data_IF_939380036266
#
_entry.id   IF_939380036266
#
_cell.length_a   1.000
_cell.length_b   1.000
_cell.length_c   1.000
_cell.angle_alpha   90.00
_cell.angle_beta   90.00
_cell.angle_gamma   90.00
#
_symmetry.space_group_name_H-M   'P 1'
#
loop_
_entity.id
_entity.type
_entity.pdbx_description
1 polymer ?
#
# COMPACT_ATOMS: atom_id res chain seq x y z
N UNK A 1 -2.57 13.66 14.55
CA UNK A 1 -3.04 13.09 15.76
C UNK A 1 -1.81 11.66 15.61
N UNK A 2 -1.74 11.06 17.15
CA UNK A 2 -0.73 9.85 17.39
C UNK A 2 -1.90 9.19 18.49
N UNK A 3 -0.89 7.88 18.08
CA UNK A 3 -1.87 6.64 19.31
C UNK A 3 -0.61 5.60 19.26
N UNK A 4 -0.20 4.79 20.27
CA UNK A 4 -0.18 3.46 20.24
C UNK A 4 -1.55 2.83 19.68
N UNK A 5 -1.07 1.34 19.15
CA UNK A 5 -1.52 0.58 17.87
C UNK A 5 -1.60 -0.77 18.73
N UNK A 6 -1.21 -1.94 18.24
CA UNK A 6 -0.87 -3.20 18.82
C UNK A 6 0.05 -3.44 19.41
N UNK A 7 1.53 -3.48 19.26
CA UNK A 7 2.54 -3.94 19.76
C UNK A 7 2.85 -2.58 21.09
N UNK A 8 3.46 -3.26 22.04
CA UNK A 8 4.12 -2.37 22.73
C UNK A 8 5.00 -0.96 22.09
N UNK A 9 4.65 -0.15 22.35
CA UNK A 9 5.72 0.88 21.61
C UNK A 9 5.29 0.74 20.13
N UNK A 10 4.61 0.86 18.85
CA UNK A 10 3.79 0.81 18.36
C UNK A 10 3.10 2.04 18.26
N UNK A 11 3.79 3.17 17.11
CA UNK A 11 2.22 4.53 17.06
C UNK A 11 2.43 4.70 15.93
N UNK A 12 0.64 4.48 15.79
CA UNK A 12 0.64 5.59 14.06
C UNK A 12 0.60 6.81 14.59
N UNK A 13 0.55 7.70 13.38
CA UNK A 13 0.60 9.20 13.45
C UNK A 13 0.42 9.11 12.25
N UNK A 14 -1.05 10.14 12.36
CA UNK A 14 -1.35 10.82 11.48
C UNK A 14 -1.69 12.35 11.36
N UNK A 15 -1.23 12.41 9.91
CA UNK A 15 -0.70 14.05 8.93
C UNK A 15 -1.84 14.60 8.52
N UNK A 16 -1.64 15.64 8.72
CA UNK A 16 -2.69 16.37 7.09
C UNK A 16 -2.49 16.30 5.99
N UNK A 17 -3.46 16.52 4.86
CA UNK A 17 -3.33 16.27 4.13
C UNK A 17 -2.45 17.21 3.18
N UNK A 18 -1.80 16.91 2.07
CA UNK A 18 -1.11 18.27 1.39
C UNK A 18 -0.96 17.57 -0.09
N UNK A 19 -0.26 18.54 -1.02
CA UNK A 19 -0.24 18.47 -2.62
C UNK A 19 0.73 17.32 -2.59
N UNK A 20 1.04 16.23 -3.34
CA UNK A 20 1.52 15.41 -3.44
C UNK A 20 3.09 15.05 -3.21
N UNK A 21 3.97 15.89 -3.97
CA UNK A 21 4.89 15.82 -3.99
C UNK A 21 5.62 16.90 -2.15
N UNK A 22 4.47 18.00 -1.52
CA UNK A 22 5.35 18.64 -0.45
C UNK A 22 4.90 16.87 0.63
N UNK A 23 3.56 15.98 0.49
CA UNK A 23 3.69 14.94 1.25
C UNK A 23 4.59 14.02 1.32
N UNK A 24 5.48 14.03 0.07
CA UNK A 24 6.64 13.10 -0.50
C UNK A 24 7.88 14.13 0.44
N UNK A 25 8.10 14.85 0.47
CA UNK A 25 8.74 15.81 1.32
C UNK A 25 8.83 15.43 2.45
N UNK A 26 7.55 15.79 3.46
CA UNK A 26 7.16 15.80 4.30
C UNK A 26 7.02 14.21 5.11
N UNK A 27 6.58 13.05 4.16
CA UNK A 27 7.46 11.63 5.08
C UNK A 27 8.86 11.48 5.03
N UNK A 28 9.86 12.15 4.17
CA UNK A 28 10.96 12.01 4.62
C UNK A 28 11.57 12.78 5.94
N UNK A 29 10.95 13.94 6.14
CA UNK A 29 11.50 14.70 6.96
C UNK A 29 10.72 14.12 8.50
N UNK A 30 9.58 13.52 8.22
CA UNK A 30 8.73 12.74 9.41
C UNK A 30 9.69 11.61 9.97
N UNK A 31 10.48 10.59 9.05
CA UNK A 31 11.30 9.47 8.67
C UNK A 31 12.41 9.86 9.77
N UNK A 32 13.10 11.20 9.16
CA UNK A 32 14.18 11.49 10.03
C UNK A 32 14.33 12.25 11.03
N UNK A 33 13.33 12.67 11.06
CA UNK A 33 13.05 13.34 13.09
C UNK A 33 12.54 12.35 13.92
N UNK A 34 11.44 11.00 13.13
CA UNK A 34 11.33 9.72 14.63
C UNK A 34 12.65 9.73 14.83
N UNK A 35 13.94 9.07 13.53
CA UNK A 35 14.88 8.26 13.95
C UNK A 35 15.87 9.48 15.45
N UNK A 36 16.10 10.66 14.57
CA UNK A 36 16.68 11.61 15.70
C UNK A 36 16.46 11.82 16.74
N UNK A 37 15.22 12.09 16.89
CA UNK A 37 14.10 12.02 18.21
C UNK A 37 14.18 10.63 19.04
N UNK A 38 14.05 9.35 18.78
CA UNK A 38 14.13 8.20 19.23
C UNK A 38 16.03 8.61 19.91
N UNK A 39 16.94 8.66 19.08
CA UNK A 39 18.10 8.92 19.51
C UNK A 39 18.76 9.34 20.84
N UNK A 40 18.12 10.71 20.54
CA UNK A 40 18.14 11.63 21.59
C UNK A 40 18.00 11.51 22.75
N UNK A 41 17.00 10.23 23.16
CA UNK A 41 16.67 9.59 24.31
C UNK A 41 17.25 8.07 24.47
N UNK A 42 18.18 8.07 23.84
CA UNK A 42 18.97 6.63 24.15
C UNK A 42 17.95 5.83 23.50
N UNK A 43 16.94 5.53 22.13
CA UNK A 43 16.28 5.02 21.88
C UNK A 43 16.27 4.59 20.52
N UNK A 44 15.70 3.54 20.10
CA UNK A 44 15.72 3.74 18.37
C UNK A 44 14.30 3.48 17.95
N UNK A 45 13.96 3.80 17.19
CA UNK A 45 12.96 3.52 16.08
C UNK A 45 12.82 2.59 14.67
N UNK A 46 12.25 1.92 14.21
CA UNK A 46 11.80 1.67 13.16
C UNK A 46 10.84 1.91 12.40
N UNK A 47 10.80 1.59 11.08
CA UNK A 47 9.78 1.72 9.95
C UNK A 47 9.77 0.36 9.09
N UNK A 48 10.04 -0.59 9.51
CA UNK A 48 10.38 -1.98 8.94
C UNK A 48 8.74 -2.63 9.21
N UNK A 49 8.09 -3.24 8.23
CA UNK A 49 6.71 -3.11 7.69
C UNK A 49 6.43 -4.59 8.67
N UNK A 50 6.93 -5.05 8.99
CA UNK A 50 7.35 -6.76 10.21
C UNK A 50 8.32 -6.84 10.98
N UNK A 51 8.31 -6.21 12.01
CA UNK A 51 9.49 -6.00 13.17
C UNK A 51 9.16 -7.07 13.85
N UNK A 52 8.14 -7.40 14.51
CA UNK A 52 8.11 -8.83 15.14
C UNK A 52 7.08 -9.38 14.81
N UNK A 53 7.10 -11.28 15.25
CA UNK A 53 6.73 -12.39 14.98
C UNK A 53 5.53 -12.28 15.80
N UNK A 54 4.24 -13.06 15.03
CA UNK A 54 3.36 -12.82 16.13
C UNK A 54 2.24 -11.99 16.71
N UNK A 55 3.02 -10.57 15.97
CA UNK A 55 2.04 -9.41 16.29
C UNK A 55 1.82 -8.45 15.35
N UNK A 56 1.28 -7.58 15.17
CA UNK A 56 0.66 -6.68 13.92
C UNK A 56 2.24 -6.43 13.40
N UNK A 57 1.68 -6.05 11.81
CA UNK A 57 3.07 -4.89 11.28
C UNK A 57 2.48 -3.29 11.36
N UNK A 58 3.72 -2.90 10.42
CA UNK A 58 3.50 -1.73 10.84
C UNK A 58 2.91 -1.06 8.50
N UNK A 59 1.43 -0.68 8.96
CA UNK A 59 1.45 0.03 7.58
C UNK A 59 1.91 1.47 6.86
N UNK A 60 1.49 1.96 5.76
CA UNK A 60 1.88 3.51 5.49
C UNK A 60 0.15 3.69 4.76
N UNK A 61 -0.78 3.93 5.21
CA UNK A 61 -1.76 4.16 4.64
C UNK A 61 -2.02 5.49 3.86
N UNK A 62 -2.29 5.65 2.56
CA UNK A 62 -2.69 6.56 1.78
C UNK A 62 -3.76 7.11 1.43
N UNK A 63 -4.01 8.01 1.94
CA UNK A 63 -5.60 9.13 1.35
C UNK A 63 -5.14 9.30 0.68
N UNK A 64 -6.11 9.61 -0.55
CA UNK A 64 -6.09 10.20 -1.74
C UNK A 64 -7.13 10.88 -2.30
N UNK A 65 -7.27 11.92 -2.61
CA UNK A 65 -8.19 12.76 -3.90
C UNK A 65 -7.69 13.76 -4.39
N UNK A 66 -7.95 13.93 -5.59
CA UNK A 66 -8.03 14.51 -6.90
C UNK A 66 -9.00 16.22 -6.73
N UNK A 67 -8.28 16.91 -7.20
CA UNK A 67 -8.64 18.08 -7.35
C UNK A 67 -8.76 18.71 -8.34
N UNK A 68 -9.60 19.83 -9.00
CA UNK A 68 -9.50 20.91 -10.12
C UNK A 68 -10.06 21.95 -9.56
N UNK A 69 -9.76 23.05 -9.95
CA UNK A 69 -10.28 24.39 -9.67
C UNK A 69 -10.81 24.60 -8.50
N UNK A 70 -10.31 24.56 -7.05
CA UNK A 70 -11.21 24.13 -5.89
C UNK A 70 -11.99 23.13 -5.44
N UNK A 71 -12.62 21.94 -6.31
CA UNK A 71 -13.46 21.50 -6.03
C UNK A 71 -12.72 19.72 -6.35
N UNK A 72 -13.50 18.80 -5.01
CA UNK A 72 -12.60 17.38 -5.54
C UNK A 72 -13.67 16.88 -5.76
N UNK A 73 -13.10 16.30 -6.93
CA UNK A 73 -13.56 15.17 -7.66
C UNK A 73 -14.23 14.02 -7.57
N UNK A 74 -13.25 13.81 -6.24
CA UNK A 74 -13.89 12.46 -5.53
C UNK A 74 -15.62 12.61 -5.09
N UNK A 75 -15.68 13.59 -5.28
CA UNK A 75 -17.27 13.87 -4.39
C UNK A 75 -18.31 13.53 -5.34
N UNK A 76 -19.32 12.76 -4.89
CA UNK A 76 -20.35 12.44 -6.29
C UNK A 76 -21.71 12.10 -5.35
N UNK A 77 -22.51 11.46 -6.00
CA UNK A 77 -23.73 10.73 -6.19
C UNK A 77 -23.67 9.22 -5.29
N UNK A 78 -22.45 8.82 -5.87
CA UNK A 78 -22.74 7.28 -6.24
C UNK A 78 -22.19 6.44 -4.36
N UNK A 79 -21.61 5.05 -5.03
CA UNK A 79 -21.03 4.65 -3.42
C UNK A 79 -20.46 5.48 -2.75
N UNK A 80 -20.92 5.37 -1.55
CA UNK A 80 -20.44 6.22 -0.19
C UNK A 80 -19.57 7.34 -0.30
N UNK A 81 -20.92 8.18 -1.27
CA UNK A 81 -20.54 9.67 -1.90
C UNK A 81 -19.22 9.84 -2.57
N UNK A 82 -19.14 9.03 -3.47
CA UNK A 82 -17.75 8.84 -4.81
C UNK A 82 -18.37 9.40 -5.80
N UNK A 83 -17.94 9.87 -6.55
CA UNK A 83 -18.25 10.22 -8.06
C UNK A 83 -17.92 8.99 -9.09
N UNK A 84 -18.27 8.91 -10.15
CA UNK A 84 -17.96 7.36 -11.03
C UNK A 84 -16.20 8.55 -11.62
N UNK A 85 -16.19 9.18 -10.98
CA UNK A 85 -13.96 9.54 -11.43
C UNK A 85 -13.53 8.76 -10.63
N UNK A 86 -14.22 8.96 -9.40
CA UNK A 86 -13.70 8.39 -8.12
C UNK A 86 -13.66 6.96 -8.15
N UNK A 87 -14.45 6.37 -8.42
CA UNK A 87 -14.19 4.65 -8.80
C UNK A 87 -13.73 4.18 -9.88
N UNK A 88 -13.62 5.15 -11.15
CA UNK A 88 -12.61 4.27 -12.14
C UNK A 88 -11.00 4.56 -11.27
N UNK A 89 -10.95 5.64 -10.69
CA UNK A 89 -9.46 5.84 -10.20
C UNK A 89 -9.40 4.78 -8.87
N UNK A 90 -10.25 4.33 -8.51
CA UNK A 90 -10.38 2.54 -7.39
C UNK A 90 -9.89 1.17 -8.70
N UNK A 91 -10.34 1.55 -9.44
CA UNK A 91 -10.97 0.59 -10.21
C UNK A 91 -8.83 0.47 -11.22
N UNK A 92 -8.67 1.58 -11.14
CA UNK A 92 -6.95 1.60 -11.95
C UNK A 92 -6.42 1.25 -10.40
N UNK A 93 -6.00 1.67 -9.22
CA UNK A 93 -5.68 1.02 -8.36
C UNK A 93 -5.83 -0.43 -8.09
N UNK A 94 -6.89 -1.13 -8.25
CA UNK A 94 -6.84 -2.49 -7.51
C UNK A 94 -6.70 -3.42 -9.21
N UNK A 95 -6.85 -3.05 -10.35
CA UNK A 95 -6.44 -3.32 -11.83
C UNK A 95 -4.80 -3.78 -11.67
N UNK A 96 -3.99 -2.45 -10.94
CA UNK A 96 -2.41 -2.55 -11.01
C UNK A 96 -2.20 -2.80 -9.68
N UNK A 97 -2.30 -3.01 -8.51
CA UNK A 97 -2.09 -2.98 -7.56
C UNK A 97 -1.09 -4.25 -6.88
N UNK A 98 -1.20 -5.52 -8.09
CA UNK A 98 0.44 -6.30 -8.38
C UNK A 98 1.26 -5.63 -8.24
N UNK A 99 1.56 -4.94 -9.33
CA UNK A 99 2.56 -4.32 -10.12
C UNK A 99 3.10 -3.48 -8.85
N UNK A 100 1.78 -2.50 -8.83
CA UNK A 100 2.22 -1.72 -7.41
C UNK A 100 2.86 -1.82 -6.22
N UNK A 101 2.60 -3.33 -6.07
CA UNK A 101 3.01 -3.90 -4.70
C UNK A 101 4.78 -3.67 -4.73
N UNK A 102 5.41 -3.74 -5.93
CA UNK A 102 6.58 -3.98 -6.18
C UNK A 102 7.25 -2.68 -5.48
N UNK A 103 6.67 -1.63 -5.33
CA UNK A 103 7.25 0.12 -4.94
C UNK A 103 6.69 0.10 -4.13
N UNK A 104 4.84 -0.31 -3.91
CA UNK A 104 4.30 -0.36 -2.65
C UNK A 104 4.72 -0.65 -1.29
N UNK A 105 5.70 -1.64 -1.63
CA UNK A 105 5.88 -3.24 -0.67
C UNK A 105 7.26 -3.31 -0.88
N UNK A 106 7.96 -2.71 -1.25
CA UNK A 106 9.51 -2.39 -2.07
C UNK A 106 10.54 -3.68 -0.96
N UNK A 107 10.17 -4.14 0.23
CA UNK A 107 11.20 -5.25 0.73
C UNK A 107 10.81 -6.50 0.82
N UNK A 108 11.66 -7.35 1.40
CA UNK A 108 10.99 -8.94 1.39
C UNK A 108 10.29 -9.31 2.64
N UNK A 109 10.43 -7.98 3.67
CA UNK A 109 9.86 -8.24 4.84
C UNK A 109 8.38 -7.52 4.77
N UNK A 110 8.17 -6.72 4.02
CA UNK A 110 6.96 -6.37 3.66
C UNK A 110 5.86 -7.17 3.06
N UNK A 111 6.21 -8.38 2.79
CA UNK A 111 5.47 -9.36 2.39
C UNK A 111 5.27 -10.49 3.82
N UNK A 112 5.94 -10.26 5.13
CA UNK A 112 5.46 -10.98 6.48
C UNK A 112 4.26 -10.08 6.48
N UNK A 113 4.39 -8.82 6.60
CA UNK A 113 3.41 -8.02 6.93
C UNK A 113 1.85 -8.30 6.48
N UNK A 114 2.04 -8.41 4.88
CA UNK A 114 0.80 -8.55 4.02
C UNK A 114 0.23 -10.26 3.82
N UNK A 115 0.01 -10.70 5.36
CA UNK A 115 -0.46 -12.27 5.44
C UNK A 115 -2.02 -11.82 6.54
N UNK A 116 -3.03 -12.75 5.87
CA UNK A 116 -4.27 -13.01 6.80
C UNK A 116 -4.13 -12.91 8.18
N UNK A 117 -4.96 -12.38 8.78
CA UNK A 117 -5.06 -12.45 10.33
C UNK A 117 -4.57 -11.56 11.22
N UNK A 118 -3.74 -10.15 10.61
CA UNK A 118 -3.19 -9.52 10.83
C UNK A 118 -3.30 -7.62 10.59
N UNK A 119 -4.32 -7.66 10.67
CA UNK A 119 -4.99 -6.34 10.27
C UNK A 119 -4.47 -6.18 9.07
N UNK A 120 -3.66 -6.93 7.80
CA UNK A 120 -3.25 -6.45 6.85
C UNK A 120 -4.05 -6.76 5.62
N UNK A 121 -4.78 -5.51 4.60
CA UNK A 121 -5.30 -6.06 3.62
C UNK A 121 -4.92 -6.35 2.75
N UNK A 122 -5.45 -7.67 2.68
CA UNK A 122 -4.76 -8.49 1.26
C UNK A 122 -5.80 -8.70 0.64
N UNK A 123 -7.08 -8.69 0.00
CA UNK A 123 -7.64 -8.80 -0.44
C UNK A 123 -7.65 -7.57 -1.56
N UNK A 124 -7.95 -7.75 -2.56
CA UNK A 124 -8.00 -6.51 -3.79
C UNK A 124 -9.46 -6.39 -3.77
N UNK A 125 -9.80 -5.55 -3.08
CA UNK A 125 -11.47 -4.97 -3.12
C UNK A 125 -11.21 -3.64 -2.69
N UNK A 126 -12.57 -3.27 -2.66
CA UNK A 126 -13.22 -1.78 -1.98
C UNK A 126 -14.28 -1.74 -1.32
N UNK A 127 -14.16 -1.01 0.02
CA UNK A 127 -15.76 -0.97 1.04
C UNK A 127 -15.67 0.78 1.67
N UNK A 128 -16.55 0.58 2.05
CA UNK A 128 -16.77 2.01 3.04
C UNK A 128 -16.74 0.93 4.63
N UNK A 129 -16.04 2.12 4.87
CA UNK A 129 -16.00 1.86 6.41
C UNK A 129 -15.21 0.57 6.58
N UNK A 130 -14.42 -0.52 6.35
CA UNK A 130 -14.31 -1.67 5.98
C UNK A 130 -12.55 -1.59 6.06
N UNK A 131 -12.33 -2.01 7.13
CA UNK A 131 -10.49 -2.13 7.27
C UNK A 131 -9.52 -3.19 6.80
N UNK A 132 -10.80 -4.71 6.28
CA UNK A 132 -10.21 -5.18 5.64
C UNK A 132 -9.77 -5.74 4.22
N UNK A 133 -10.40 -4.23 3.55
CA UNK A 133 -10.20 -4.10 1.57
C UNK A 133 -8.82 -3.30 1.61
N UNK A 134 -8.32 -3.65 0.45
CA UNK A 134 -7.39 -3.21 0.08
C UNK A 134 -7.28 -1.74 -0.12
N UNK A 135 -8.48 -1.26 -0.66
CA UNK A 135 -9.25 0.32 -0.91
C UNK A 135 -10.21 0.60 -0.07
N UNK A 136 -9.93 1.12 1.19
CA UNK A 136 -11.11 1.93 2.21
C UNK A 136 -11.72 3.23 1.45
N UNK A 137 -13.00 3.95 1.70
CA UNK A 137 -13.72 4.93 1.73
C UNK A 137 -14.05 5.66 2.73
N UNK A 138 -13.38 6.18 3.55
CA UNK A 138 -13.56 6.64 4.87
C UNK A 138 -15.16 7.35 5.22
N UNK A 139 -15.72 7.54 5.93
CA UNK A 139 -16.85 8.36 6.27
C UNK A 139 -16.59 9.47 6.40
N UNK A 140 -16.91 10.34 5.66
CA UNK A 140 -17.21 12.09 6.27
C UNK A 140 -18.68 12.52 5.43
N UNK A 141 -18.75 13.35 6.47
CA UNK A 141 -20.11 14.15 6.28
C UNK A 141 -19.79 15.06 5.25
N UNK A 142 -18.72 16.00 5.06
CA UNK A 142 -18.50 16.56 4.19
C UNK A 142 -18.30 16.74 2.87
N UNK A 143 -18.66 16.72 1.44
CA UNK A 143 -18.50 17.04 0.27
C UNK A 143 -16.60 16.97 -0.26
N UNK A 144 -16.11 18.02 0.48
CA UNK A 144 -14.47 18.58 0.58
C UNK A 144 -14.02 17.23 1.41
N UNK A 145 -13.78 16.83 1.92
CA UNK A 145 -13.15 15.58 2.74
C UNK A 145 -13.26 14.01 2.02
N UNK A 146 -14.16 13.96 0.87
CA UNK A 146 -14.46 12.89 0.29
C UNK A 146 -12.99 11.96 -0.60
N UNK A 147 -12.63 10.90 0.23
CA UNK A 147 -11.41 10.15 -0.69
C UNK A 147 -11.51 8.80 -0.40
N UNK A 148 -10.42 8.05 -0.95
CA UNK A 148 -10.07 6.84 -0.70
C UNK A 148 -8.57 7.05 0.21
N UNK A 149 -8.53 5.66 0.87
CA UNK A 149 -7.38 5.19 1.70
C UNK A 149 -7.41 3.31 0.83
N UNK A 150 -6.14 3.83 0.12
CA UNK A 150 -5.25 2.83 0.11
C UNK A 150 -4.17 2.17 1.17
N UNK A 151 -4.21 0.49 1.43
CA UNK A 151 -3.93 0.27 2.87
C UNK A 151 -3.10 -0.44 2.88
N UNK A 152 -2.71 -1.32 1.34
CA UNK A 152 -1.85 -1.62 0.99
C UNK A 152 -0.07 -1.01 1.38
N UNK A 153 -0.08 -0.02 1.22
CA UNK A 153 1.69 0.22 1.14
C UNK A 153 1.94 0.26 2.73
N UNK A 154 3.62 0.02 2.66
CA UNK A 154 4.00 -0.31 4.11
C UNK A 154 5.21 1.39 4.15
N UNK A 155 5.62 1.40 5.08
CA UNK A 155 6.02 2.87 5.45
C UNK A 155 8.14 2.51 5.15
N UNK A 156 8.04 1.24 4.33
CA UNK A 156 9.12 1.21 3.11
C UNK A 156 9.39 1.66 2.37
N UNK A 157 8.51 1.74 1.25
CA UNK A 157 7.92 2.90 0.41
C UNK A 157 8.57 4.16 0.31
N UNK A 158 9.42 4.23 -1.03
CA UNK A 158 10.20 5.80 -1.00
C UNK A 158 8.73 6.22 -1.75
N UNK A 159 8.55 7.50 -0.94
CA UNK A 159 7.35 8.13 -1.27
C UNK A 159 7.03 8.63 -2.20
N UNK A 160 8.03 9.26 -3.37
CA UNK A 160 8.16 9.93 -4.28
C UNK A 160 7.62 9.13 -5.52
N UNK A 161 8.30 7.74 -5.50
CA UNK A 161 7.88 6.69 -6.27
C UNK A 161 6.08 6.15 -5.95
N UNK A 162 6.22 5.59 -4.62
CA UNK A 162 4.82 4.82 -4.50
C UNK A 162 3.84 5.72 -4.72
N UNK A 163 3.63 7.18 -4.44
CA UNK A 163 2.48 8.24 -4.33
C UNK A 163 2.38 8.65 -5.93
N UNK A 164 3.75 8.35 -6.96
CA UNK A 164 3.51 8.81 -8.24
C UNK A 164 2.93 7.54 -8.83
N UNK A 165 3.14 6.32 -8.59
CA UNK A 165 2.96 5.04 -9.60
C UNK A 165 1.58 5.21 -8.77
N UNK A 166 0.93 5.46 -7.28
CA UNK A 166 -0.65 5.07 -7.15
C UNK A 166 -1.07 5.95 -7.91
N UNK A 167 -1.02 7.44 -8.15
CA UNK A 167 -1.58 8.37 -9.22
C UNK A 167 -1.68 8.10 -10.34
N UNK A 168 -0.68 6.96 -11.44
CA UNK A 168 -0.13 6.78 -12.37
C UNK A 168 -1.47 5.26 -12.63
N UNK A 169 -1.42 4.54 -11.47
CA UNK A 169 -2.41 3.70 -11.32
C UNK A 169 -3.83 4.30 -11.83
N UNK A 170 -4.17 5.54 -10.75
CA UNK A 170 -5.50 5.88 -11.15
C UNK A 170 -5.90 6.52 -12.17
N UNK A 171 -4.98 7.21 -12.82
CA UNK A 171 -4.64 7.90 -13.92
C UNK A 171 -5.29 7.32 -14.98
N UNK A 172 -5.17 6.15 -15.34
CA UNK A 172 -5.11 4.77 -16.39
C UNK A 172 -6.55 4.23 -15.90
N UNK A 173 -6.88 3.89 -14.50
CA UNK A 173 -8.28 3.64 -14.82
C UNK A 173 -9.74 4.68 -14.51
N UNK A 174 -9.02 6.10 -14.66
CA UNK A 174 -9.98 6.97 -15.26
C UNK A 174 -9.83 7.04 -16.78
N UNK A 175 -8.73 6.92 -17.53
CA UNK A 175 -8.90 7.09 -19.01
C UNK A 175 -9.59 5.70 -19.51
N UNK A 176 -9.18 4.93 -19.40
CA UNK A 176 -9.51 3.61 -19.76
C UNK A 176 -11.37 3.09 -19.03
N UNK A 177 -11.56 3.65 -18.15
CA UNK A 177 -12.94 3.83 -17.63
C UNK A 177 -12.95 2.43 -16.91
N UNK A 178 -11.96 2.21 -16.00
CA UNK A 178 -12.28 0.68 -15.54
C UNK A 178 -12.88 0.62 -13.99
N UNK A 179 -14.20 0.26 -14.34
CA UNK A 179 -14.95 0.36 -12.64
C UNK A 179 -14.04 -0.99 -12.03
N UNK A 180 -13.90 -0.51 -10.60
CA UNK A 180 -13.49 -1.71 -9.88
C UNK A 180 -14.36 -2.73 -9.26
N UNK A 181 -15.93 -3.30 -9.81
CA UNK A 181 -16.48 -4.04 -9.73
C UNK A 181 -17.90 -3.68 -8.80
N UNK A 182 -18.18 -4.67 -7.99
CA UNK A 182 -18.69 -3.99 -6.95
C UNK A 182 -17.98 -4.10 -5.27
N UNK A 183 -18.69 -3.01 -4.50
CA UNK A 183 -17.79 -2.91 -3.17
C UNK A 183 -18.02 -4.08 -2.22
N UNK A 184 -17.33 -4.52 -1.54
CA UNK A 184 -17.29 -5.47 -0.56
C UNK A 184 -18.16 -4.71 1.02
N UNK A 185 -19.23 -5.47 0.82
CA UNK A 185 -19.92 -5.43 2.09
C UNK A 185 -19.67 -6.67 3.56
N UNK A 186 -18.73 -7.17 2.76
CA UNK A 186 -18.34 -8.44 3.94
C UNK A 186 -17.25 -8.31 4.41
N UNK A 187 -17.04 -8.78 5.80
CA UNK A 187 -15.47 -8.84 6.58
C UNK A 187 -14.46 -9.55 6.03
N UNK A 188 -13.96 -9.37 5.23
CA UNK A 188 -13.02 -10.11 4.68
C UNK A 188 -11.66 -10.96 5.25
N UNK A 189 -11.60 -10.60 6.60
CA UNK A 189 -10.63 -11.70 7.40
C UNK A 189 -11.14 -12.92 7.68
N UNK A 190 -12.34 -13.26 7.19
CA UNK A 190 -13.48 -14.37 7.93
C UNK A 190 -14.47 -14.98 6.19
N UNK A 191 -14.20 -15.17 5.33
CA UNK A 191 -14.65 -15.16 4.53
C UNK A 191 -14.68 -17.06 4.71
N UNK A 192 -15.96 -17.11 4.60
CA UNK A 192 -15.85 -19.04 4.21
C UNK A 192 -14.75 -19.03 2.77
N UNK A 193 -14.15 -20.45 2.56
CA UNK A 193 -12.68 -20.74 1.65
C UNK A 193 -13.21 -20.49 0.20
N UNK A 194 -14.71 -21.11 -0.22
CA UNK A 194 -15.21 -20.37 -1.43
C UNK A 194 -15.37 -19.27 -1.89
N UNK A 195 -16.27 -18.31 -0.93
CA UNK A 195 -15.79 -16.96 -1.10
C UNK A 195 -14.22 -16.19 -1.40
N UNK A 196 -13.56 -16.83 -0.08
CA UNK A 196 -12.28 -16.31 -0.19
C UNK A 196 -11.58 -16.74 -1.30
N UNK A 197 -11.37 -17.69 -2.17
CA UNK A 197 -10.38 -17.99 -3.35
C UNK A 197 -11.31 -17.14 -4.61
N UNK A 198 -11.94 -16.47 -4.43
CA UNK A 198 -12.84 -15.80 -5.79
C UNK A 198 -12.21 -14.36 -5.41
N UNK A 199 -11.76 -13.72 -4.49
CA UNK A 199 -11.30 -12.51 -4.62
C UNK A 199 -9.98 -12.22 -4.51
N UNK A 200 -9.48 -11.44 -5.53
CA UNK A 200 -8.29 -11.27 -5.88
C UNK A 200 -6.97 -10.87 -4.30
N UNK A 201 -6.14 -11.50 -4.47
CA UNK A 201 -5.00 -11.02 -3.27
C UNK A 201 -3.88 -10.03 -4.18
N UNK A 202 -3.17 -9.24 -3.34
CA UNK A 202 -2.30 -8.92 -3.07
C UNK A 202 -1.08 -10.17 -3.32
N UNK A 203 0.13 -9.27 -3.97
CA UNK A 203 1.38 -10.44 -4.01
C UNK A 203 1.49 -11.00 -2.29
N UNK A 204 2.57 -12.13 -2.81
CA UNK A 204 2.78 -12.75 -1.33
C UNK A 204 4.49 -12.63 -1.47
N UNK A 205 4.72 -12.42 -2.01
CA UNK A 205 6.13 -12.36 -2.21
C UNK A 205 6.67 -11.04 -3.09
N UNK A 206 8.32 -10.71 -2.87
CA UNK A 206 8.66 -9.22 -3.78
C UNK A 206 9.24 -9.65 -5.27
N UNK A 207 9.48 -10.85 -5.11
CA UNK A 207 9.88 -11.23 -6.75
C UNK A 207 8.92 -11.98 -7.43
N UNK A 208 7.24 -11.91 -7.33
CA UNK A 208 6.50 -11.88 -7.24
C UNK A 208 5.50 -10.41 -7.94
N UNK A 209 5.57 -9.62 -7.51
CA UNK A 209 5.36 -8.12 -7.47
C UNK A 209 6.22 -7.53 -8.56
N UNK A 210 7.49 -7.89 -8.50
CA UNK A 210 8.53 -7.43 -9.71
C UNK A 210 8.22 -7.75 -10.58
N UNK A 211 7.98 -9.50 -10.79
CA UNK A 211 7.61 -9.88 -12.15
C UNK A 211 5.68 -9.26 -13.00
N UNK A 212 5.07 -9.37 -12.11
CA UNK A 212 3.81 -7.80 -12.18
C UNK A 212 4.29 -6.96 -12.73
N UNK A 213 5.13 -6.38 -11.85
CA UNK A 213 5.84 -5.04 -12.59
C UNK A 213 6.35 -4.72 -13.70
N UNK A 214 6.95 -5.94 -14.30
CA UNK A 214 8.03 -6.37 -15.49
C UNK A 214 6.86 -6.10 -16.48
N UNK A 215 6.04 -7.09 -16.21
CA UNK A 215 4.67 -7.30 -17.36
C UNK A 215 4.00 -6.14 -17.68
N UNK A 216 3.61 -5.56 -16.46
CA UNK A 216 2.55 -4.52 -16.24
C UNK A 216 2.69 -2.97 -16.21
N UNK A 217 4.24 -2.88 -16.79
CA UNK A 217 4.49 -1.40 -16.30
C UNK A 217 4.05 -0.17 -17.21
N UNK A 218 3.48 -0.67 -18.20
CA UNK A 218 2.88 0.20 -19.47
C UNK A 218 2.10 1.78 -18.41
N UNK A 219 1.31 1.36 -18.11
CA UNK A 219 0.90 2.56 -17.27
C UNK A 219 1.37 3.51 -16.44
N UNK A 220 2.59 2.84 -15.73
CA UNK A 220 3.95 4.10 -15.02
C UNK A 220 4.69 4.66 -16.48
N UNK A 221 4.90 3.78 -17.74
CA UNK A 221 5.68 4.68 -18.30
C UNK A 221 5.10 5.68 -19.18
N UNK A 222 3.68 5.63 -19.54
CA UNK A 222 2.73 6.76 -20.04
C UNK A 222 3.10 7.99 -19.68
N UNK A 223 3.79 8.89 -20.87
CA UNK A 223 3.60 10.18 -20.62
C UNK A 223 5.06 10.66 -19.58
N UNK A 224 6.01 9.58 -20.13
CA UNK A 224 7.41 9.60 -19.66
C UNK A 224 7.68 9.60 -18.23
N UNK A 225 6.53 9.79 -17.40
CA UNK A 225 6.66 9.44 -15.77
C UNK A 225 7.75 8.49 -15.11
N UNK A 226 7.72 7.65 -15.75
CA UNK A 226 9.04 6.47 -15.67
C UNK A 226 9.17 6.12 -16.79
N UNK A 227 10.93 5.44 -16.63
CA UNK A 227 11.07 5.29 -17.73
C UNK A 227 11.46 3.67 -17.88
N UNK A 228 11.47 2.72 -19.00
CA UNK A 228 11.43 1.56 -18.98
C UNK A 228 13.25 1.22 -18.64
N UNK A 229 13.99 2.07 -18.58
CA UNK A 229 15.71 2.29 -17.74
C UNK A 229 15.09 2.02 -16.36
N UNK A 230 14.39 3.12 -15.60
CA UNK A 230 14.29 3.03 -14.32
C UNK A 230 13.88 1.92 -14.00
N UNK A 231 12.67 1.26 -14.93
CA UNK A 231 12.13 -0.01 -14.01
C UNK A 231 12.80 -0.60 -14.15
N UNK A 232 13.53 -1.37 -14.95
CA UNK A 232 14.34 -2.40 -15.03
C UNK A 232 15.81 -2.13 -14.23
N UNK A 233 16.38 -1.24 -13.48
CA UNK A 233 17.28 -1.11 -13.24
C UNK A 233 16.26 -1.47 -11.61
N UNK A 234 15.78 -0.54 -11.17
CA UNK A 234 15.09 -1.27 -9.89
C UNK A 234 14.68 -1.93 -9.96
N UNK A 235 14.13 -3.31 -10.59
CA UNK A 235 14.06 -4.54 -10.91
C UNK A 235 15.09 -5.36 -10.50
N UNK A 236 16.38 -5.06 -11.18
CA UNK A 236 17.86 -5.56 -10.90
C UNK A 236 17.49 -5.59 -9.20
N UNK A 237 18.24 -3.99 -8.62
CA UNK A 237 18.19 -3.67 -7.19
C UNK A 237 17.33 -4.64 -6.65
N UNK A 238 16.19 -4.64 -6.89
CA UNK A 238 15.05 -5.56 -5.97
C UNK A 238 15.51 -7.10 -5.81
N UNK A 239 15.85 -7.52 -7.13
CA UNK A 239 16.18 -8.80 -7.46
C UNK A 239 17.09 -9.24 -6.50
N UNK A 240 18.43 -8.58 -6.28
CA UNK A 240 19.73 -8.49 -5.35
C UNK A 240 18.91 -9.19 -3.79
N UNK A 241 18.05 -8.15 -3.53
CA UNK A 241 17.75 -8.47 -2.29
C UNK A 241 17.05 -9.92 -2.05
N UNK A 242 16.38 -9.72 -2.79
CA UNK A 242 15.39 -11.49 -3.30
C UNK A 242 16.51 -12.38 -3.18
N UNK A 243 18.09 -12.34 -3.26
CA UNK A 243 18.86 -13.23 -3.94
C UNK A 243 19.63 -13.66 -2.58
N UNK A 244 19.59 -12.59 -1.85
CA UNK A 244 20.18 -12.38 -0.52
C UNK A 244 19.48 -13.01 0.68
N UNK A 245 17.86 -12.48 0.48
CA UNK A 245 17.20 -13.12 1.39
C UNK A 245 16.91 -14.36 1.25
N UNK A 246 16.89 -15.08 -0.02
CA UNK A 246 16.54 -16.77 -0.19
C UNK A 246 18.23 -17.69 0.29
N UNK A 247 19.51 -16.99 0.45
CA UNK A 247 20.34 -17.87 0.47
C UNK A 247 20.72 -17.54 1.87
N UNK A 248 20.45 -16.76 2.81
CA UNK A 248 20.13 -16.18 3.84
C UNK A 248 19.17 -16.88 4.72
N UNK A 249 20.17 -18.10 5.40
CA UNK A 249 19.37 -19.33 6.48
C UNK A 249 19.12 -18.37 7.95
N UNK A 250 17.35 -18.60 7.99
CA UNK A 250 16.52 -18.57 8.85
C UNK A 250 16.92 -19.06 10.35
N UNK A 251 16.97 -18.85 11.17
CA UNK A 251 17.10 -19.71 12.40
C UNK A 251 15.80 -20.83 12.81
N UNK A 252 14.14 -19.78 12.00
CA UNK A 252 13.44 -20.94 12.72
C UNK A 252 13.87 -22.15 11.26
N UNK A 253 14.79 -22.26 10.60
CA UNK A 253 14.47 -23.41 9.78
C UNK A 253 15.58 -24.49 10.41
N UNK A 254 16.31 -24.05 11.34
CA UNK A 254 17.45 -25.08 11.92
C UNK A 254 16.09 -25.55 12.96
N UNK A 255 15.27 -24.70 13.84
CA UNK A 255 14.38 -25.38 14.55
C UNK A 255 13.51 -26.43 13.63
N UNK A 256 13.29 -26.02 12.56
CA UNK A 256 12.41 -27.16 11.75
C UNK A 256 13.16 -28.65 10.88
N UNK A 257 14.15 -28.06 10.86
CA UNK A 257 14.63 -29.06 9.85
C UNK A 257 15.82 -29.62 10.28
N UNK A 258 16.82 -28.92 11.21
CA UNK A 258 18.08 -29.73 11.77
C UNK A 258 18.32 -30.89 12.11
N UNK A 259 17.04 -31.40 12.34
CA UNK A 259 17.15 -33.12 13.06
C UNK A 259 16.28 -34.50 12.15
N UNK A 260 16.13 -33.91 10.97
CA UNK A 260 15.24 -34.40 10.10
C UNK A 260 16.66 -35.03 9.44
#
# INVERSE_FOLDING_TARGET
HHHEVAAAGQCEIGTKFEKLVKRADWMQILKYSVHMVAASYGKTATFMPKPIVGDNGSGMHVHQSVWKDGKNLFAGDGYAGLSEFALYYIGGIIKHARALNAITNPGTNSYKRLVPGFEAPVKLAYSSRNRSAAVRIPYVANPKGRRIEVRFPDPQTNPYLGFSAMLMAGLDGIENKIHPGDASTKDLYHLPPEEDAKIPTVCHRLDEALDYLDKGRAFLTKGGVFTDAFIDAYIELKMQEVTRFRMTTHPVEFDMYYSL
#
